data_IF_911559303500
#
_entry.id   IF_911559303500
#
_cell.length_a   1.000
_cell.length_b   1.000
_cell.length_c   1.000
_cell.angle_alpha   90.00
_cell.angle_beta   90.00
_cell.angle_gamma   90.00
#
_symmetry.space_group_name_H-M   'P 1'
#
loop_
_entity.id
_entity.type
_entity.pdbx_description
1 polymer ?
#
# COMPACT_ATOMS: atom_id res chain seq x y z
N UNK A 1 -14.67 -6.75 28.35
CA UNK A 1 -14.57 -5.16 28.68
C UNK A 1 -15.46 -5.22 30.03
N UNK A 2 -14.05 -5.28 31.07
CA UNK A 2 -14.71 -4.75 32.85
C UNK A 2 -15.57 -3.66 32.39
N UNK A 3 -16.62 -3.91 33.12
CA UNK A 3 -18.27 -2.47 33.17
C UNK A 3 -16.82 -1.45 33.73
N UNK A 4 -16.64 -0.51 33.06
CA UNK A 4 -16.21 0.98 33.30
C UNK A 4 -17.34 1.29 34.12
N UNK A 5 -17.08 2.07 35.44
CA UNK A 5 -18.00 2.59 36.59
C UNK A 5 -18.19 3.60 35.80
N UNK A 6 -19.74 3.43 35.54
CA UNK A 6 -20.48 4.72 35.01
C UNK A 6 -20.15 6.34 35.06
N UNK A 7 -19.41 6.43 36.44
CA UNK A 7 -18.67 7.90 37.04
C UNK A 7 -17.57 8.28 36.24
N UNK A 8 -16.78 6.72 35.98
CA UNK A 8 -14.95 7.25 35.52
C UNK A 8 -15.84 7.16 34.01
N UNK A 9 -16.54 7.06 33.42
CA UNK A 9 -17.18 7.05 32.16
C UNK A 9 -17.68 8.77 32.43
N UNK A 10 -18.20 8.99 32.71
CA UNK A 10 -18.63 10.68 32.99
C UNK A 10 -17.49 11.68 33.42
N UNK A 11 -16.59 11.60 34.32
CA UNK A 11 -15.11 11.82 34.59
C UNK A 11 -14.43 12.02 33.12
N UNK A 12 -13.83 10.92 32.38
CA UNK A 12 -13.76 11.15 31.31
C UNK A 12 -14.50 12.05 30.13
N UNK A 13 -15.67 11.69 29.83
CA UNK A 13 -16.12 12.97 29.34
C UNK A 13 -16.19 14.39 29.61
N UNK A 14 -15.96 14.81 31.01
CA UNK A 14 -16.16 16.09 31.88
C UNK A 14 -13.90 16.49 31.19
N UNK A 15 -13.31 15.79 30.73
CA UNK A 15 -12.11 16.21 30.53
C UNK A 15 -11.94 16.44 28.92
N UNK A 16 -12.46 16.37 28.31
CA UNK A 16 -12.92 16.84 26.90
C UNK A 16 -13.02 17.87 26.39
N UNK A 17 -12.25 18.47 25.78
CA UNK A 17 -12.32 20.17 25.41
C UNK A 17 -13.62 20.52 25.07
N UNK A 18 -14.37 21.18 25.65
CA UNK A 18 -15.67 22.07 25.18
C UNK A 18 -15.94 22.68 23.79
N UNK A 19 -14.75 22.61 23.39
CA UNK A 19 -14.65 23.05 22.23
C UNK A 19 -14.05 22.06 21.30
N UNK A 20 -14.78 21.69 20.11
CA UNK A 20 -14.54 20.77 18.84
C UNK A 20 -13.24 21.04 18.42
N UNK A 21 -12.39 20.33 18.63
CA UNK A 21 -11.13 20.46 17.50
C UNK A 21 -11.16 21.00 15.95
N UNK A 22 -10.59 22.31 15.71
CA UNK A 22 -11.13 22.20 14.19
C UNK A 22 -10.75 21.24 13.24
N UNK A 23 -11.78 20.96 12.60
CA UNK A 23 -11.90 19.77 11.55
C UNK A 23 -10.42 20.07 10.68
N UNK A 24 -10.03 19.14 10.90
CA UNK A 24 -8.60 19.31 9.76
C UNK A 24 -9.54 18.39 8.72
N UNK A 25 -9.25 19.02 7.30
CA UNK A 25 -9.41 18.05 6.13
C UNK A 25 -8.29 17.56 5.57
N UNK A 26 -6.85 17.78 6.45
CA UNK A 26 -5.69 17.26 5.52
C UNK A 26 -5.70 15.46 6.00
N UNK A 27 -5.93 15.02 5.02
CA UNK A 27 -5.18 13.53 4.71
C UNK A 27 -3.58 13.83 5.05
N UNK A 28 -3.01 13.10 5.88
CA UNK A 28 -1.52 12.21 5.68
C UNK A 28 -1.21 10.89 6.23
N UNK A 29 -0.21 10.28 5.72
CA UNK A 29 0.05 9.02 5.65
C UNK A 29 -0.68 8.13 7.07
N UNK A 30 -0.65 8.51 8.35
CA UNK A 30 -0.95 8.12 9.44
C UNK A 30 -2.49 7.50 9.38
N UNK A 31 -3.30 8.17 8.35
CA UNK A 31 -4.86 8.35 8.39
C UNK A 31 -4.71 6.52 7.67
N UNK A 32 -3.66 6.40 7.01
CA UNK A 32 -3.58 4.76 6.01
C UNK A 32 -2.94 3.63 7.20
N UNK A 33 -1.54 4.38 8.21
CA UNK A 33 -1.00 3.38 8.45
C UNK A 33 -1.68 2.63 9.56
N UNK A 34 -2.84 3.20 10.05
CA UNK A 34 -3.89 2.20 11.31
C UNK A 34 -3.98 0.79 10.88
N UNK A 35 -4.78 0.90 9.43
CA UNK A 35 -4.82 -0.38 8.32
C UNK A 35 -3.65 -1.04 7.72
N UNK A 36 -2.96 -0.16 7.27
CA UNK A 36 -1.87 -0.65 6.43
C UNK A 36 -0.55 -0.99 7.01
N UNK A 37 -0.49 -0.87 8.09
CA UNK A 37 1.07 -1.28 8.48
C UNK A 37 0.78 -2.67 9.03
N UNK A 38 -0.01 -3.32 9.05
CA UNK A 38 -0.43 -4.84 9.50
C UNK A 38 0.11 -5.80 8.27
N UNK A 39 -1.44 -5.27 7.33
CA UNK A 39 -1.34 -6.66 6.08
C UNK A 39 -0.54 -6.20 4.99
N UNK A 40 0.28 -6.54 5.01
CA UNK A 40 1.52 -6.48 3.66
C UNK A 40 2.69 -4.85 3.80
N UNK A 41 2.51 -4.64 5.08
CA UNK A 41 3.35 -3.31 5.36
C UNK A 41 3.56 -2.43 4.67
N UNK A 42 2.47 -1.74 3.47
CA UNK A 42 2.74 -1.05 2.74
C UNK A 42 3.34 0.20 3.12
N UNK A 43 2.73 0.52 4.08
CA UNK A 43 2.78 1.72 4.56
C UNK A 43 4.16 2.23 4.87
N UNK A 44 4.73 1.55 5.94
CA UNK A 44 5.89 1.24 6.55
C UNK A 44 6.71 1.28 5.31
N UNK A 45 6.51 -0.10 4.17
CA UNK A 45 7.90 -0.19 3.40
C UNK A 45 7.50 0.86 2.39
N UNK A 46 6.59 2.02 1.91
CA UNK A 46 6.86 3.15 1.01
C UNK A 46 7.50 4.20 1.67
N UNK A 47 7.64 4.13 3.61
CA UNK A 47 8.47 5.10 4.04
C UNK A 47 10.11 4.78 4.07
N UNK A 48 9.92 3.27 3.68
CA UNK A 48 11.49 2.74 3.70
C UNK A 48 11.85 1.68 4.86
N UNK A 49 10.58 1.56 5.66
CA UNK A 49 11.03 0.79 7.19
C UNK A 49 10.30 -0.57 6.68
N UNK A 50 11.20 -1.76 6.61
CA UNK A 50 11.03 -3.06 6.78
C UNK A 50 10.79 -3.70 8.40
N UNK A 51 9.49 -4.19 8.61
CA UNK A 51 9.55 -5.27 9.75
C UNK A 51 10.29 -6.23 10.47
N UNK A 52 10.88 -6.28 11.65
CA UNK A 52 11.60 -7.31 11.63
C UNK A 52 11.12 -7.95 13.40
N UNK A 53 11.96 -9.39 13.62
CA UNK A 53 11.64 -9.81 14.83
C UNK A 53 12.20 -9.63 16.00
N UNK A 54 13.28 -8.29 15.83
CA UNK A 54 13.74 -7.98 16.97
C UNK A 54 13.09 -7.23 18.21
N UNK A 55 13.25 -7.90 19.49
CA UNK A 55 12.60 -7.59 20.91
C UNK A 55 13.20 -5.89 20.86
N UNK A 56 12.54 -4.84 21.41
CA UNK A 56 12.52 -3.47 21.43
C UNK A 56 13.90 -3.60 22.40
N UNK A 57 14.27 -4.19 23.55
CA UNK A 57 15.44 -4.52 24.18
C UNK A 57 16.68 -4.67 23.41
N UNK A 58 16.68 -5.28 22.35
CA UNK A 58 17.81 -5.55 21.49
C UNK A 58 18.53 -4.77 20.47
N UNK A 59 17.34 -3.28 20.27
CA UNK A 59 17.90 -2.05 19.90
C UNK A 59 18.52 -0.89 20.40
N UNK A 60 20.06 -0.79 19.75
CA UNK A 60 21.05 -0.16 20.17
C UNK A 60 21.26 1.54 19.40
N UNK A 61 20.68 0.81 18.26
CA UNK A 61 20.39 2.03 17.34
C UNK A 61 19.48 2.50 16.46
N UNK A 62 19.18 3.65 17.14
CA UNK A 62 17.77 4.20 16.95
C UNK A 62 18.13 5.18 15.72
N UNK A 63 19.11 5.00 15.11
CA UNK A 63 18.61 5.73 13.57
C UNK A 63 18.06 5.04 12.37
N UNK A 64 18.64 3.75 12.94
CA UNK A 64 18.24 2.56 12.17
C UNK A 64 17.26 1.96 12.28
N UNK A 65 16.72 2.23 13.30
CA UNK A 65 15.71 0.94 14.01
C UNK A 65 14.71 2.24 13.93
N UNK A 66 13.34 1.74 14.49
CA UNK A 66 12.01 2.40 14.26
C UNK A 66 10.80 1.30 15.32
N UNK A 67 11.03 1.84 16.65
CA UNK A 67 10.31 1.56 17.32
C UNK A 67 8.96 1.41 17.68
N UNK A 68 7.31 0.93 17.34
CA UNK A 68 6.01 1.50 17.12
C UNK A 68 5.35 1.66 18.48
N UNK A 69 4.30 2.17 18.67
CA UNK A 69 3.45 1.59 20.23
C UNK A 69 3.12 0.55 21.06
N UNK A 70 2.97 -0.63 19.42
CA UNK A 70 2.54 -1.99 19.41
C UNK A 70 3.85 -2.89 19.44
N UNK A 71 4.68 -2.14 19.92
CA UNK A 71 5.88 -2.79 20.34
C UNK A 71 6.71 -3.55 18.90
N UNK A 72 6.04 -3.45 17.65
CA UNK A 72 6.65 -3.88 16.44
C UNK A 72 8.28 -3.11 16.22
N UNK A 73 9.37 -4.04 15.99
CA UNK A 73 10.71 -3.34 15.12
C UNK A 73 10.76 -2.79 14.03
N UNK A 74 11.34 -2.17 13.65
CA UNK A 74 11.17 -1.79 11.46
C UNK A 74 12.73 -1.35 11.56
N UNK A 75 13.71 -1.73 10.83
CA UNK A 75 14.70 -1.95 10.02
C UNK A 75 14.57 -0.89 9.08
N UNK A 76 15.64 -0.06 9.11
CA UNK A 76 15.59 1.17 8.07
C UNK A 76 16.30 0.27 7.10
N UNK A 77 14.80 0.52 5.87
CA UNK A 77 16.36 0.72 4.37
C UNK A 77 15.46 1.59 3.12
N UNK A 78 15.66 1.45 1.92
CA UNK A 78 15.63 2.82 1.04
C UNK A 78 13.68 2.70 0.62
N UNK A 79 13.52 4.25 1.10
CA UNK A 79 12.45 4.90 0.69
C UNK A 79 12.05 4.48 -0.44
N UNK A 80 11.16 4.55 -1.15
CA UNK A 80 10.26 4.95 -2.21
C UNK A 80 10.72 6.08 -3.38
N UNK A 81 10.94 6.02 -4.57
CA UNK A 81 11.17 7.16 -4.76
C UNK A 81 10.22 8.52 -4.83
N UNK A 82 8.76 8.38 -4.72
CA UNK A 82 7.46 8.88 -5.03
C UNK A 82 7.35 9.62 -3.32
N UNK A 83 8.04 8.30 -2.38
CA UNK A 83 8.12 9.36 -0.81
C UNK A 83 9.30 10.09 -0.53
N UNK A 84 9.97 9.77 -1.54
CA UNK A 84 11.51 10.70 -1.14
C UNK A 84 11.31 11.46 -1.78
N UNK A 85 10.34 12.11 -3.19
CA UNK A 85 9.64 13.21 -3.53
C UNK A 85 8.52 13.93 -2.58
N UNK A 86 8.18 13.73 -1.86
CA UNK A 86 7.52 14.24 -0.97
C UNK A 86 5.79 14.12 -1.22
N UNK A 87 5.95 12.59 -2.02
CA UNK A 87 4.45 12.56 -2.23
C UNK A 87 4.03 11.88 -1.18
N UNK A 88 2.39 11.35 -0.92
CA UNK A 88 1.59 10.84 0.22
C UNK A 88 0.76 9.94 -0.54
N UNK A 89 0.09 9.25 0.40
CA UNK A 89 -1.00 7.63 -0.43
C UNK A 89 -1.90 8.48 -1.06
N UNK A 90 -2.48 9.41 -0.57
CA UNK A 90 -3.48 9.91 -1.61
C UNK A 90 -2.89 10.80 -2.64
N UNK A 91 -1.78 11.06 -3.26
CA UNK A 91 -1.48 11.30 -4.12
C UNK A 91 -1.74 10.69 -5.20
N UNK A 92 -1.30 9.38 -5.00
CA UNK A 92 -1.78 8.27 -5.79
C UNK A 92 -2.88 7.81 -5.70
N UNK A 93 -3.71 7.48 -4.83
CA UNK A 93 -4.55 6.39 -4.43
C UNK A 93 -6.00 7.30 -4.22
N UNK A 94 -6.50 7.16 -5.26
CA UNK A 94 -8.09 7.82 -5.28
C UNK A 94 -9.12 7.30 -4.38
N UNK A 95 -10.12 7.98 -4.08
CA UNK A 95 -11.52 7.64 -3.29
C UNK A 95 -12.56 6.78 -3.53
N UNK A 96 -12.39 6.60 -4.46
CA UNK A 96 -12.74 5.04 -5.03
C UNK A 96 -12.24 3.93 -4.73
N UNK A 97 -10.70 3.81 -4.50
CA UNK A 97 -9.94 2.99 -4.03
C UNK A 97 -10.15 2.70 -2.70
N UNK A 98 -10.40 4.11 -1.91
CA UNK A 98 -10.32 3.65 -0.26
C UNK A 98 -11.73 3.38 0.22
N UNK A 99 -12.34 4.28 -0.23
CA UNK A 99 -14.20 4.32 -0.10
C UNK A 99 -14.66 2.97 -0.71
N UNK A 100 -14.07 2.27 -1.76
CA UNK A 100 -14.53 1.52 -2.66
C UNK A 100 -15.83 2.16 -3.47
N UNK A 101 -15.62 1.21 -4.83
CA UNK A 101 -16.58 1.72 -5.52
C UNK A 101 -18.15 1.09 -5.67
N UNK A 102 -18.46 0.27 -5.24
CA UNK A 102 -19.51 -1.18 -4.78
C UNK A 102 -19.44 -2.47 -5.42
N UNK A 103 -17.91 -2.42 -6.28
CA UNK A 103 -17.80 -3.66 -6.85
C UNK A 103 -16.67 -4.71 -5.74
N UNK A 104 -17.37 -5.96 -5.93
CA UNK A 104 -16.49 -7.26 -5.48
C UNK A 104 -15.66 -7.71 -6.10
N UNK A 105 -14.47 -7.78 -5.79
CA UNK A 105 -12.59 -7.88 -6.95
C UNK A 105 -12.13 -9.10 -6.19
N UNK A 106 -12.01 -10.31 -7.28
CA UNK A 106 -11.47 -11.11 -6.82
C UNK A 106 -9.63 -11.31 -6.94
N UNK A 107 -9.46 -10.19 -7.11
CA UNK A 107 -7.71 -9.58 -7.34
C UNK A 107 -7.76 -8.42 -6.29
N UNK A 108 -6.56 -7.70 -5.79
CA UNK A 108 -6.20 -6.32 -5.04
C UNK A 108 -6.08 -5.23 -6.34
N UNK A 109 -5.51 -6.51 -6.88
CA UNK A 109 -4.75 -5.32 -8.02
C UNK A 109 -6.17 -4.90 -9.29
N UNK A 110 -6.68 -5.64 -9.36
CA UNK A 110 -7.87 -4.79 -9.91
C UNK A 110 -8.57 -3.60 -9.35
N UNK A 111 -8.92 -3.33 -8.18
CA UNK A 111 -9.07 -2.87 -7.32
C UNK A 111 -8.60 -0.90 -7.50
N UNK A 112 -7.42 -1.61 -7.58
CA UNK A 112 -6.07 -0.27 -7.65
C UNK A 112 -6.74 0.60 -9.21
N UNK A 113 -7.03 1.48 -9.01
CA UNK A 113 -7.17 2.50 -10.31
C UNK A 113 -6.41 3.48 -10.81
N UNK A 114 -5.19 3.91 -10.10
CA UNK A 114 -4.25 4.41 -10.75
C UNK A 114 -3.04 3.80 -10.84
N UNK A 115 -2.43 3.98 -12.06
CA UNK A 115 -1.56 2.87 -12.64
C UNK A 115 0.02 3.57 -12.83
N UNK A 116 1.47 3.10 -12.81
CA UNK A 116 2.40 4.07 -13.38
C UNK A 116 2.50 4.97 -14.51
N UNK A 117 1.46 4.00 -15.47
CA UNK A 117 1.03 4.48 -16.90
C UNK A 117 0.62 5.64 -17.31
N UNK A 118 -0.53 5.83 -15.77
CA UNK A 118 -1.08 6.98 -15.52
C UNK A 118 -0.37 8.88 -15.89
N UNK A 119 0.69 8.38 -15.10
CA UNK A 119 1.65 9.16 -14.94
C UNK A 119 2.77 9.62 -15.69
N UNK A 120 3.41 8.34 -16.30
CA UNK A 120 4.60 7.89 -16.84
C UNK A 120 4.42 7.74 -18.12
N UNK A 121 3.60 7.42 -19.26
CA UNK A 121 3.12 7.17 -20.52
C UNK A 121 3.32 8.55 -21.42
N UNK A 122 4.24 8.23 -22.53
CA UNK A 122 4.11 9.36 -23.50
C UNK A 122 2.59 9.67 -24.08
N UNK A 123 1.96 8.74 -24.08
CA UNK A 123 0.37 8.54 -24.84
C UNK A 123 -0.34 8.70 -23.50
N UNK A 124 -0.13 9.91 -22.84
CA UNK A 124 -1.42 9.78 -21.64
C UNK A 124 -2.12 10.72 -22.26
N UNK A 125 -3.87 10.17 -21.78
CA UNK A 125 -4.99 10.91 -21.74
C UNK A 125 -5.31 12.07 -20.80
N UNK A 126 -6.05 13.29 -21.00
CA UNK A 126 -6.34 14.06 -20.54
C UNK A 126 -7.60 15.37 -20.91
N UNK A 127 -8.19 15.42 -19.74
CA UNK A 127 -9.10 16.51 -20.01
C UNK A 127 -9.52 17.47 -19.20
N UNK A 128 -10.19 18.53 -19.68
CA UNK A 128 -9.69 19.65 -19.63
C UNK A 128 -11.12 20.17 -18.13
N UNK A 129 -11.28 21.52 -17.66
CA UNK A 129 -12.18 21.47 -16.47
C UNK A 129 -13.31 21.40 -16.65
N UNK A 130 -13.86 21.48 -17.91
CA UNK A 130 -15.34 21.56 -18.31
C UNK A 130 -15.69 20.14 -18.39
N UNK A 131 -14.70 19.34 -19.40
CA UNK A 131 -15.09 17.55 -18.71
C UNK A 131 -14.97 17.02 -17.58
N UNK A 132 -14.51 17.92 -16.09
CA UNK A 132 -14.53 17.03 -15.42
C UNK A 132 -15.91 16.57 -14.62
N UNK A 133 -16.21 15.62 -13.95
CA UNK A 133 -17.58 15.68 -13.26
C UNK A 133 -17.70 16.61 -11.88
N UNK A 134 -18.70 16.50 -11.22
CA UNK A 134 -19.29 17.66 -10.15
C UNK A 134 -18.27 17.57 -9.34
N UNK A 135 -17.91 16.39 -8.59
CA UNK A 135 -17.11 16.25 -7.37
C UNK A 135 -15.58 16.90 -7.88
N UNK A 136 -14.89 16.51 -8.76
CA UNK A 136 -13.36 16.86 -9.21
C UNK A 136 -13.72 18.37 -9.64
N UNK A 137 -14.87 18.83 -10.44
CA UNK A 137 -14.59 20.26 -10.43
C UNK A 137 -14.84 21.23 -9.09
N UNK A 138 -15.73 20.43 -8.30
CA UNK A 138 -15.90 21.10 -6.94
C UNK A 138 -14.34 21.11 -5.96
N UNK A 139 -13.46 20.21 -5.86
CA UNK A 139 -12.62 19.62 -5.59
C UNK A 139 -11.32 20.38 -6.17
N UNK A 140 -11.38 20.65 -7.55
CA UNK A 140 -10.52 21.70 -7.92
C UNK A 140 -10.56 23.10 -7.40
N UNK A 141 -12.27 23.44 -7.75
CA UNK A 141 -12.51 24.91 -7.40
C UNK A 141 -12.48 25.30 -6.05
N UNK A 142 -12.25 24.11 -4.66
CA UNK A 142 -11.73 24.29 -3.74
C UNK A 142 -10.25 24.44 -3.13
N UNK A 143 -9.60 23.66 -3.56
CA UNK A 143 -7.97 23.52 -3.19
C UNK A 143 -7.07 23.90 -4.66
N UNK A 144 -7.22 24.57 -5.54
CA UNK A 144 -6.40 24.45 -6.56
C UNK A 144 -6.41 26.12 -6.94
N UNK A 145 -8.32 26.77 -7.04
CA UNK A 145 -8.24 27.62 -7.76
C UNK A 145 -7.91 28.09 -8.86
N UNK A 146 -7.58 26.65 -9.55
CA UNK A 146 -6.99 26.13 -11.07
C UNK A 146 -8.70 26.85 -12.35
N UNK A 147 -9.03 27.40 -12.67
CA UNK A 147 -9.81 27.52 -13.74
C UNK A 147 -9.01 27.85 -15.39
N UNK A 148 -8.33 27.67 -15.73
CA UNK A 148 -7.61 28.11 -16.72
C UNK A 148 -7.54 26.79 -17.72
N UNK A 149 -7.03 27.05 -18.58
CA UNK A 149 -6.46 26.30 -19.89
C UNK A 149 -6.08 24.72 -19.43
N UNK A 150 -5.68 24.73 -18.31
CA UNK A 150 -5.24 23.61 -18.12
C UNK A 150 -5.74 22.08 -18.43
N UNK A 151 -4.93 21.27 -18.91
CA UNK A 151 -5.75 19.81 -18.47
C UNK A 151 -5.19 18.81 -17.60
N UNK A 152 -6.28 17.83 -17.21
CA UNK A 152 -5.81 17.03 -16.25
C UNK A 152 -5.52 15.72 -17.04
N UNK A 153 -4.77 14.90 -15.94
CA UNK A 153 -4.60 13.58 -16.64
C UNK A 153 -5.54 12.41 -16.09
N UNK A 154 -6.14 11.63 -17.14
CA UNK A 154 -7.37 10.40 -16.56
C UNK A 154 -6.84 9.39 -16.93
N UNK A 155 -6.63 8.29 -15.82
CA UNK A 155 -6.39 6.69 -15.86
C UNK A 155 -6.76 6.35 -17.38
N UNK A 156 -6.09 5.65 -17.58
CA UNK A 156 -6.38 4.69 -18.62
C UNK A 156 -7.26 3.46 -18.91
N UNK A 157 -7.39 3.29 -17.41
CA UNK A 157 -8.52 2.10 -17.15
C UNK A 157 -9.70 2.48 -16.72
N UNK A 158 -9.60 3.37 -15.45
CA UNK A 158 -11.09 4.22 -15.73
C UNK A 158 -11.60 5.22 -15.99
N UNK A 159 -11.02 5.96 -16.69
CA UNK A 159 -11.38 7.39 -17.06
C UNK A 159 -11.31 8.56 -15.77
N UNK A 160 -10.67 7.93 -14.58
CA UNK A 160 -10.64 8.91 -13.40
C UNK A 160 -10.01 10.04 -13.83
N UNK A 161 -10.19 11.35 -13.50
CA UNK A 161 -9.49 12.27 -13.45
C UNK A 161 -8.36 12.45 -12.24
N UNK A 162 -7.26 13.00 -12.69
CA UNK A 162 -6.42 12.93 -11.75
C UNK A 162 -5.83 14.41 -11.43
N UNK A 163 -7.17 15.12 -10.57
CA UNK A 163 -6.88 16.72 -10.36
C UNK A 163 -5.98 17.15 -9.59
N UNK A 164 -5.12 16.41 -9.03
CA UNK A 164 -3.98 17.23 -8.53
C UNK A 164 -2.69 16.93 -9.66
N UNK A 165 -2.92 16.77 -10.71
CA UNK A 165 -1.90 16.75 -11.92
C UNK A 165 -2.37 17.72 -13.18
N UNK A 166 -1.37 18.01 -14.19
CA UNK A 166 -2.28 19.10 -14.91
C UNK A 166 -0.62 19.09 -15.92
N UNK A 167 -1.12 19.21 -17.86
CA UNK A 167 -0.35 18.92 -19.00
C UNK A 167 -0.42 20.40 -19.30
N UNK A 168 1.13 20.98 -19.65
CA UNK A 168 1.19 22.12 -20.51
C UNK A 168 1.01 22.15 -22.10
N UNK A 169 0.50 23.31 -22.27
CA UNK A 169 0.59 23.04 -23.73
C UNK A 169 1.58 22.62 -24.70
N UNK A 170 2.63 22.66 -24.41
CA UNK A 170 3.78 21.97 -24.48
C UNK A 170 3.96 20.40 -24.44
N UNK A 171 3.02 20.11 -24.19
CA UNK A 171 3.06 18.56 -23.10
C UNK A 171 3.64 18.33 -22.17
N UNK A 172 4.26 19.10 -21.51
CA UNK A 172 5.07 18.69 -20.52
C UNK A 172 3.72 18.33 -19.22
N UNK A 173 4.43 17.76 -18.68
CA UNK A 173 3.32 16.99 -17.54
C UNK A 173 3.50 17.05 -16.01
N UNK A 174 2.97 17.54 -14.78
CA UNK A 174 3.01 17.93 -13.58
C UNK A 174 2.47 17.33 -12.71
N UNK A 175 2.64 16.87 -11.59
CA UNK A 175 1.94 16.11 -10.23
C UNK A 175 1.70 17.61 -9.58
N UNK A 176 1.08 17.65 -8.60
CA UNK A 176 1.07 18.95 -7.81
C UNK A 176 0.35 18.17 -5.84
N UNK A 177 1.68 17.57 -5.47
CA UNK A 177 0.99 17.54 -4.18
C UNK A 177 -0.18 17.98 -3.51
N UNK A 178 -0.55 16.55 -2.89
CA UNK A 178 -1.81 17.36 -1.94
C UNK A 178 -2.04 17.71 -0.55
N UNK A 179 -0.57 17.22 -0.13
CA UNK A 179 -0.48 17.98 1.10
C UNK A 179 0.44 19.28 1.00
N UNK A 180 1.89 18.81 0.32
CA UNK A 180 2.58 20.26 0.67
C UNK A 180 2.65 21.32 -0.36
N UNK A 181 1.43 20.54 -1.58
CA UNK A 181 1.68 21.31 -3.11
C UNK A 181 3.16 21.47 -3.73
N UNK A 182 4.48 21.11 -3.02
CA UNK A 182 5.63 20.56 -4.20
C UNK A 182 4.78 20.66 -5.73
N UNK A 183 5.52 20.98 -6.35
CA UNK A 183 5.22 20.51 -7.87
C UNK A 183 6.48 19.53 -8.39
N UNK A 184 5.80 18.50 -9.04
CA UNK A 184 6.79 17.56 -9.14
C UNK A 184 6.71 17.62 -10.67
N UNK A 185 7.52 17.49 -11.73
CA UNK A 185 7.78 17.16 -13.10
C UNK A 185 7.29 15.93 -13.19
N UNK A 186 6.42 15.22 -14.05
CA UNK A 186 5.93 13.74 -14.70
C UNK A 186 7.38 13.62 -15.48
N UNK A 187 8.34 12.31 -15.29
CA UNK A 187 8.85 12.27 -16.57
C UNK A 187 8.49 11.22 -17.39
N UNK A 188 8.58 10.96 -18.30
CA UNK A 188 8.08 10.08 -19.32
C UNK A 188 8.86 8.94 -18.99
N UNK A 189 8.64 7.35 -19.47
CA UNK A 189 9.46 5.98 -19.58
C UNK A 189 10.83 5.98 -20.16
N UNK A 190 11.67 5.66 -19.75
CA UNK A 190 12.87 5.27 -20.60
C UNK A 190 12.61 4.91 -21.76
N UNK A 191 13.11 5.11 -23.30
CA UNK A 191 13.11 4.64 -24.39
C UNK A 191 13.31 2.79 -24.29
N UNK A 192 14.02 2.42 -23.65
CA UNK A 192 14.07 0.85 -23.77
C UNK A 192 12.80 0.23 -22.71
N UNK A 193 12.16 1.22 -21.78
CA UNK A 193 10.59 0.16 -21.68
C UNK A 193 9.73 0.65 -22.16
N UNK A 194 9.52 0.92 -23.42
CA UNK A 194 8.55 1.49 -24.40
C UNK A 194 8.91 0.68 -25.89
N UNK A 195 10.68 0.38 -26.13
CA UNK A 195 11.20 0.17 -27.04
C UNK A 195 11.51 -1.72 -27.14
N UNK A 196 10.80 -2.72 -28.06
CA UNK A 196 11.10 -3.87 -27.94
C UNK A 196 10.08 -5.09 -27.49
N UNK A 197 10.46 -5.92 -28.15
CA UNK A 197 9.23 -7.65 -28.17
C UNK A 197 10.21 -8.27 -26.50
N UNK A 198 10.77 -8.27 -26.40
CA UNK A 198 11.33 -8.30 -24.96
C UNK A 198 10.89 -7.36 -23.62
N UNK A 199 10.59 -6.54 -23.95
CA UNK A 199 10.02 -6.09 -22.68
C UNK A 199 8.05 -6.04 -22.56
N UNK A 200 7.10 -6.47 -23.69
CA UNK A 200 5.65 -6.18 -23.90
C UNK A 200 4.77 -7.16 -22.78
N UNK A 201 5.64 -7.99 -22.21
CA UNK A 201 5.30 -8.88 -21.05
C UNK A 201 5.51 -8.31 -19.61
N UNK A 202 6.35 -7.30 -19.62
CA UNK A 202 6.81 -6.81 -18.26
C UNK A 202 6.49 -5.90 -17.35
N UNK A 203 5.64 -5.96 -16.28
CA UNK A 203 5.51 -5.15 -15.50
C UNK A 203 6.66 -4.11 -15.22
N UNK A 204 5.96 -2.56 -14.79
CA UNK A 204 7.11 -1.88 -14.64
C UNK A 204 7.56 -2.29 -13.29
N UNK A 205 6.96 -2.95 -12.26
CA UNK A 205 7.34 -2.95 -11.02
C UNK A 205 8.39 -4.25 -11.18
N UNK A 206 8.17 -4.81 -12.32
CA UNK A 206 9.71 -5.91 -12.66
C UNK A 206 10.81 -5.76 -12.04
N UNK A 207 10.92 -4.08 -13.07
CA UNK A 207 12.13 -3.51 -13.00
C UNK A 207 12.26 -2.56 -12.08
N UNK A 208 11.34 -1.91 -11.51
CA UNK A 208 11.47 -0.57 -10.68
C UNK A 208 10.80 -1.42 -8.75
N UNK A 209 10.84 -2.26 -8.57
CA UNK A 209 10.70 -2.56 -7.07
C UNK A 209 12.30 -2.78 -6.93
N UNK A 210 12.54 -1.84 -5.65
CA UNK A 210 14.05 -2.06 -5.24
C UNK A 210 14.14 -2.92 -4.51
N UNK A 211 13.12 -3.29 -3.09
CA UNK A 211 13.05 -4.42 -2.12
C UNK A 211 11.84 -5.22 -2.25
N UNK A 212 11.42 -5.81 -1.35
CA UNK A 212 10.52 -6.52 -0.71
C UNK A 212 10.16 -6.87 0.55
N UNK A 213 9.74 -7.15 1.94
CA UNK A 213 9.77 -7.56 3.05
C UNK A 213 9.62 -9.02 2.33
N UNK A 214 10.36 -9.82 2.89
CA UNK A 214 10.09 -11.59 2.42
C UNK A 214 9.71 -11.83 3.89
N UNK A 215 8.75 -13.19 4.03
CA UNK A 215 8.52 -14.18 5.05
C UNK A 215 8.93 -15.00 4.80
N UNK A 216 9.65 -15.74 5.51
CA UNK A 216 10.35 -16.86 5.18
C UNK A 216 8.87 -18.36 5.33
N UNK A 217 7.95 -17.81 6.43
CA UNK A 217 7.00 -18.14 6.49
C UNK A 217 5.89 -18.39 8.20
N UNK A 218 5.03 -19.38 7.93
CA UNK A 218 4.39 -18.77 9.31
C UNK A 218 4.06 -20.46 9.76
N UNK A 219 4.58 -20.95 11.08
CA UNK A 219 3.53 -21.79 11.83
C UNK A 219 2.44 -22.14 12.77
N UNK A 220 0.97 -22.34 12.37
CA UNK A 220 -0.24 -21.99 12.43
C UNK A 220 -0.72 -23.08 13.85
N UNK A 221 -0.84 -23.40 14.70
CA UNK A 221 -1.03 -24.47 15.42
C UNK A 221 -2.43 -23.88 16.05
N UNK A 222 -3.72 -24.74 16.03
CA UNK A 222 -4.24 -24.63 17.00
C UNK A 222 -4.15 -24.99 18.84
N UNK A 223 -4.33 -24.29 19.83
CA UNK A 223 -4.39 -24.88 21.28
C UNK A 223 -5.65 -24.51 21.90
N UNK A 224 -6.44 -25.96 22.02
CA UNK A 224 -7.46 -26.39 22.89
C UNK A 224 -7.91 -25.53 24.18
N UNK A 225 -6.79 -24.79 25.02
CA UNK A 225 -6.34 -24.51 26.76
C UNK A 225 -6.56 -22.60 26.52
N UNK A 226 -6.16 -22.37 25.30
CA UNK A 226 -6.11 -20.53 24.69
C UNK A 226 -7.09 -20.01 25.02
N UNK A 227 -7.38 -19.42 25.99
CA UNK A 227 -8.46 -18.71 25.62
C UNK A 227 -8.56 -17.16 24.99
N UNK A 228 -9.66 -17.65 23.78
CA UNK A 228 -9.69 -16.35 22.55
C UNK A 228 -11.51 -15.70 23.42
N UNK A 229 -11.15 -14.91 22.20
CA UNK A 229 -12.37 -14.06 22.04
C UNK A 229 -12.79 -14.29 20.24
N UNK A 230 -14.73 -14.64 20.84
CA UNK A 230 -15.42 -14.48 19.19
C UNK A 230 -15.55 -13.17 19.59
N UNK A 231 -15.58 -12.23 18.48
CA UNK A 231 -16.19 -10.98 18.27
C UNK A 231 -17.29 -10.69 17.57
N UNK A 232 -17.62 -11.89 16.95
CA UNK A 232 -19.01 -12.06 15.93
C UNK A 232 -20.11 -12.45 17.11
N UNK A 233 -20.10 -13.52 17.91
CA UNK A 233 -20.89 -13.66 19.12
C UNK A 233 -20.48 -12.70 20.45
N UNK A 234 -19.28 -11.80 20.66
CA UNK A 234 -19.15 -11.40 21.29
C UNK A 234 -19.03 -12.15 23.16
N UNK A 235 -18.46 -13.23 22.99
CA UNK A 235 -18.21 -13.89 24.26
C UNK A 235 -16.65 -14.38 24.08
N UNK A 236 -16.51 -15.45 25.36
CA UNK A 236 -15.31 -15.70 25.37
C UNK A 236 -15.39 -17.37 25.00
N UNK A 237 -14.27 -17.49 24.64
CA UNK A 237 -14.55 -18.96 23.82
C UNK A 237 -12.66 -19.90 24.25
N UNK A 238 -13.42 -21.07 24.64
CA UNK A 238 -12.02 -21.77 24.75
C UNK A 238 -11.46 -22.71 23.55
N UNK A 239 -10.15 -22.51 23.18
CA UNK A 239 -9.41 -22.75 22.19
C UNK A 239 -9.06 -21.75 21.04
N UNK A 240 -7.68 -21.33 20.82
CA UNK A 240 -7.24 -20.06 19.84
C UNK A 240 -6.28 -21.17 19.03
N UNK A 241 -6.28 -20.09 17.91
CA UNK A 241 -5.19 -20.28 17.06
C UNK A 241 -3.90 -19.61 17.54
N UNK A 242 -2.75 -20.09 17.39
CA UNK A 242 -1.19 -19.42 17.59
C UNK A 242 -0.67 -19.56 16.60
N UNK A 243 -0.29 -18.26 16.06
CA UNK A 243 0.42 -17.97 14.94
C UNK A 243 2.29 -17.66 15.44
N UNK A 244 2.98 -18.41 15.11
CA UNK A 244 4.24 -18.11 15.05
C UNK A 244 5.02 -18.02 13.49
N UNK A 245 5.50 -16.03 13.69
CA UNK A 245 6.02 -15.63 12.35
C UNK A 245 7.36 -16.68 11.84
N UNK A 246 7.95 -17.26 11.16
CA UNK A 246 9.90 -16.98 11.06
C UNK A 246 9.97 -15.76 10.79
N UNK A 247 11.73 -15.80 10.02
CA UNK A 247 12.31 -14.54 10.15
C UNK A 247 11.25 -13.92 8.60
N UNK A 248 11.77 -12.46 9.12
CA UNK A 248 11.59 -10.97 7.97
C UNK A 248 13.18 -10.40 7.95
N UNK A 249 13.10 -10.93 6.29
CA UNK A 249 14.06 -9.79 5.79
C UNK A 249 13.78 -8.92 4.19
N UNK A 250 14.60 -8.51 3.63
CA UNK A 250 14.89 -7.66 2.88
C UNK A 250 15.39 -7.86 2.00
N UNK A 251 15.07 -8.28 0.64
CA UNK A 251 15.36 -8.69 -0.72
C UNK A 251 14.78 -8.17 -2.02
N UNK A 252 15.43 -8.49 -3.22
CA UNK A 252 14.49 -8.62 -4.26
C UNK A 252 13.38 -8.95 -4.51
N UNK A 253 12.25 -8.62 -5.12
CA UNK A 253 11.26 -9.82 -5.18
C UNK A 253 11.91 -10.76 -6.32
N UNK A 254 11.33 -11.86 -6.21
CA UNK A 254 11.30 -13.27 -7.70
C UNK A 254 10.76 -12.31 -8.89
N UNK A 255 10.51 -12.79 -10.10
CA UNK A 255 9.94 -12.64 -10.96
C UNK A 255 8.91 -14.03 -11.44
N UNK A 256 7.59 -13.78 -11.46
CA UNK A 256 6.38 -15.16 -12.01
C UNK A 256 5.91 -14.43 -12.50
N UNK A 257 4.85 -15.76 -13.56
CA UNK A 257 3.98 -15.12 -14.14
C UNK A 257 2.60 -14.95 -13.93
N UNK A 258 1.86 -13.60 -13.85
CA UNK A 258 0.96 -13.57 -13.34
C UNK A 258 -0.37 -13.48 -14.73
N UNK A 259 -1.31 -14.01 -14.38
CA UNK A 259 -2.37 -13.77 -15.95
C UNK A 259 -3.40 -12.76 -15.02
N UNK A 260 -3.93 -11.39 -15.69
CA UNK A 260 -4.98 -10.38 -15.75
C UNK A 260 -5.77 -11.14 -16.23
N UNK A 261 -7.27 -9.90 -15.55
CA UNK A 261 -8.23 -10.38 -15.32
C UNK A 261 -8.71 -10.95 -16.90
N UNK A 262 -8.28 -10.34 -18.41
CA UNK A 262 -9.03 -10.86 -19.77
C UNK A 262 -7.59 -12.19 -20.25
N UNK A 263 -7.20 -12.58 -19.31
CA UNK A 263 -6.25 -14.18 -19.85
C UNK A 263 -5.00 -13.33 -20.17
N UNK A 264 -4.45 -12.43 -20.43
CA UNK A 264 -3.25 -11.86 -21.09
C UNK A 264 -1.91 -12.43 -20.00
N UNK A 265 -0.79 -12.73 -19.81
CA UNK A 265 0.34 -13.38 -18.89
C UNK A 265 1.38 -12.08 -19.06
N UNK A 266 1.77 -11.36 -17.27
CA UNK A 266 2.47 -10.84 -17.62
C UNK A 266 3.54 -11.23 -16.41
N UNK A 267 4.73 -10.91 -16.55
CA UNK A 267 5.89 -11.05 -15.34
C UNK A 267 6.24 -9.90 -14.67
N UNK A 268 5.89 -9.95 -13.59
CA UNK A 268 5.40 -9.38 -12.44
C UNK A 268 6.18 -10.03 -11.08
N UNK A 269 6.14 -8.95 -10.24
CA UNK A 269 6.87 -9.71 -8.77
C UNK A 269 6.11 -10.21 -7.85
N UNK A 270 6.97 -11.31 -7.43
CA UNK A 270 6.44 -12.10 -6.07
C UNK A 270 7.11 -12.34 -4.87
N UNK A 271 6.43 -12.61 -3.59
CA UNK A 271 7.37 -12.88 -2.67
C UNK A 271 7.77 -14.52 -2.84
N UNK A 272 8.96 -14.79 -2.44
CA UNK A 272 9.69 -16.29 -2.94
C UNK A 272 8.97 -17.23 -1.80
N UNK A 273 8.92 -18.20 -1.71
CA UNK A 273 7.48 -19.28 -1.81
C UNK A 273 7.78 -19.01 -0.33
N UNK A 274 6.95 -18.40 0.40
CA UNK A 274 6.94 -18.72 2.04
C UNK A 274 5.99 -20.26 2.25
N UNK A 275 6.36 -20.84 3.41
CA UNK A 275 6.36 -21.72 3.96
C UNK A 275 5.09 -21.62 4.90
N UNK A 276 4.29 -22.43 4.30
CA UNK A 276 3.16 -22.36 5.23
C UNK A 276 2.86 -23.53 6.01
N UNK A 277 2.91 -23.69 7.34
CA UNK A 277 2.54 -25.04 7.55
C UNK A 277 1.45 -24.32 9.04
N UNK A 278 -0.07 -25.54 9.10
CA UNK A 278 -1.17 -25.17 9.68
C UNK A 278 -0.94 -26.66 10.45
N UNK A 279 -1.03 -26.42 11.90
CA UNK A 279 -1.02 -28.04 12.83
C UNK A 279 -2.49 -27.58 13.10
N UNK A 280 -3.39 -28.57 12.80
CA UNK A 280 -4.56 -29.09 13.41
C UNK A 280 -4.85 -29.86 14.05
N UNK A 281 -3.19 -30.60 14.40
CA UNK A 281 -3.22 -32.04 15.13
C UNK A 281 -4.29 -32.52 16.25
N UNK A 282 -4.32 -31.18 17.07
CA UNK A 282 -4.93 -31.31 18.22
C UNK A 282 -6.90 -31.03 18.17
N UNK A 283 -7.31 -30.54 16.97
CA UNK A 283 -8.33 -30.67 16.14
C UNK A 283 -9.05 -31.75 15.57
N UNK A 284 -8.26 -32.14 14.39
CA UNK A 284 -8.08 -33.11 13.54
C UNK A 284 -6.78 -33.66 13.50
N UNK A 285 -6.37 -35.09 13.98
CA UNK A 285 -5.13 -35.77 14.08
C UNK A 285 -4.40 -36.20 12.91
N UNK A 286 -5.29 -36.25 11.96
CA UNK A 286 -5.00 -36.87 10.42
C UNK A 286 -4.66 -35.42 9.37
N UNK A 287 -4.28 -34.01 9.72
CA UNK A 287 -4.24 -33.29 9.10
C UNK A 287 -3.22 -32.39 9.36
N UNK A 288 -2.20 -32.51 9.05
CA UNK A 288 -1.23 -31.39 8.94
C UNK A 288 -1.10 -31.09 7.51
N UNK A 289 -0.93 -29.75 7.37
CA UNK A 289 -1.53 -28.44 6.01
C UNK A 289 0.03 -28.10 5.81
N UNK A 290 0.94 -28.73 4.95
CA UNK A 290 2.06 -27.81 4.39
C UNK A 290 1.73 -27.40 3.03
N UNK A 291 2.39 -25.91 2.98
CA UNK A 291 2.28 -25.27 1.69
C UNK A 291 2.96 -24.02 1.39
N UNK A 292 3.70 -24.49 0.04
CA UNK A 292 4.54 -23.28 -0.17
C UNK A 292 3.70 -22.43 -1.32
N UNK A 293 3.82 -21.09 -0.86
CA UNK A 293 3.61 -19.94 -1.22
C UNK A 293 4.07 -18.89 -1.72
N UNK A 294 3.78 -18.51 -3.45
CA UNK A 294 4.20 -17.42 -4.08
C UNK A 294 3.08 -16.77 -4.33
N UNK A 295 3.26 -15.46 -3.63
CA UNK A 295 2.36 -14.56 -3.80
C UNK A 295 2.67 -13.31 -4.35
N UNK A 296 1.67 -12.61 -5.53
CA UNK A 296 2.52 -11.48 -5.98
C UNK A 296 2.06 -10.76 -5.09
N UNK A 297 3.22 -9.86 -5.36
CA UNK A 297 3.26 -8.09 -4.09
C UNK A 297 3.15 -7.50 -5.56
N UNK A 298 2.74 -6.38 -4.50
CA UNK A 298 2.73 -4.75 -5.12
C UNK A 298 3.17 -3.89 -4.07
N UNK A 299 4.52 -4.11 -3.98
CA UNK A 299 5.75 -3.45 -3.01
C UNK A 299 5.48 -1.74 -3.30
N UNK A 300 5.86 -0.69 -2.22
CA UNK A 300 5.59 0.60 -2.48
C UNK A 300 7.47 0.45 -2.60
N UNK A 301 7.65 0.36 -2.86
CA UNK A 301 9.77 0.01 -2.93
C UNK A 301 10.25 0.97 -4.16
N UNK A 302 9.50 2.03 -4.85
CA UNK A 302 10.15 1.78 -6.61
C UNK A 302 11.31 2.72 -6.61
N UNK A 303 12.15 2.48 -6.68
CA UNK A 303 13.34 3.38 -7.24
C UNK A 303 13.72 3.45 -9.00
N UNK A 304 13.99 4.86 -8.83
CA UNK A 304 14.15 5.66 -10.16
C UNK A 304 14.94 5.03 -11.00
N UNK A 305 15.98 3.99 -10.80
CA UNK A 305 16.88 3.49 -11.68
C UNK A 305 16.41 1.63 -12.06
N UNK A 306 15.41 1.26 -13.13
CA UNK A 306 15.02 -0.25 -13.33
C UNK A 306 16.60 -0.94 -12.46
N UNK A 307 15.98 -2.66 -12.69
CA UNK A 307 17.43 -3.26 -12.21
C UNK A 307 18.08 -3.50 -13.59
N UNK A 308 19.33 -4.01 -13.61
CA UNK A 308 20.12 -4.18 -14.80
C UNK A 308 19.49 -5.41 -15.17
N UNK A 309 19.77 -5.51 -16.99
CA UNK A 309 19.35 -7.05 -17.43
C UNK A 309 20.36 -8.25 -16.79
N UNK A 310 21.67 -8.03 -16.06
CA UNK A 310 21.98 -8.78 -15.63
C UNK A 310 21.75 -9.77 -14.34
N UNK A 311 21.09 -8.82 -13.82
CA UNK A 311 20.30 -9.19 -12.21
C UNK A 311 18.76 -9.71 -12.37
N UNK A 312 18.31 -9.96 -13.80
CA UNK A 312 17.30 -10.87 -14.51
C UNK A 312 17.71 -12.29 -14.78
#
# INVERSE_FOLDING_TARGET
>A
IKSENSNEIQNKFESFPKIHPQLNINVTNDHCFGCHSRSGRISTNYEGWSETLYSASSIKDKNNFRLLMDGRVFQKAKDDVHHSAGMICIDCHVSLEIMGDGNLYEHMEEQTKVQCVDCHSNESRSVNYLQLDYESKKIVDLRNGRKGNENFLITAKSNIPLINTYVKSAGQKYLITKSSKQKLKLNPPAEICIEGKAHKRLSCSSCHTEWVSHCVGCHTEFDPILEGYDLLDNKDITGSWNEAPSDFYVDYPVLGVRKEKYGNEIIDTFLPGMVLTIDNMKYNPDKKIFKRLFAPTFSHTTNKTGRSCQSC
#
